data_IF_116783085832
#
_entry.id   IF_116783085832
#
_cell.length_a   1.000
_cell.length_b   1.000
_cell.length_c   1.000
_cell.angle_alpha   90.00
_cell.angle_beta   90.00
_cell.angle_gamma   90.00
#
_symmetry.space_group_name_H-M   'P 1'
#
loop_
_entity.id
_entity.type
_entity.pdbx_description
1 polymer ?
#
# COMPACT_ATOMS: atom_id res chain seq x y z
N UNK A 1 13.62 -1.61 -45.20
CA UNK A 1 14.79 -2.90 -45.01
C UNK A 1 14.18 -4.21 -43.88
N UNK A 2 14.30 -5.33 -44.11
CA UNK A 2 14.09 -6.73 -44.27
C UNK A 2 13.67 -7.36 -43.02
N UNK A 3 12.51 -8.24 -43.47
CA UNK A 3 11.61 -9.18 -42.70
C UNK A 3 13.34 -10.00 -42.29
N UNK A 4 12.91 -10.79 -40.98
CA UNK A 4 13.74 -11.78 -40.40
C UNK A 4 12.87 -12.63 -39.33
N UNK A 5 11.29 -13.33 -39.37
CA UNK A 5 11.09 -14.70 -39.23
C UNK A 5 12.54 -15.42 -39.27
N UNK A 6 12.30 -16.23 -37.71
CA UNK A 6 13.17 -17.31 -37.62
C UNK A 6 12.30 -18.11 -36.39
N UNK A 7 11.41 -19.11 -37.18
CA UNK A 7 11.13 -20.56 -36.87
C UNK A 7 11.48 -20.84 -35.54
N UNK A 8 10.62 -22.34 -35.08
CA UNK A 8 11.28 -23.44 -34.33
C UNK A 8 10.90 -23.71 -32.63
N UNK A 9 11.07 -24.72 -31.95
CA UNK A 9 10.06 -25.76 -32.73
C UNK A 9 8.84 -25.79 -31.85
N UNK A 10 8.39 -26.68 -32.18
CA UNK A 10 6.62 -27.41 -31.67
C UNK A 10 7.28 -28.77 -30.84
N UNK A 11 7.19 -28.44 -29.23
CA UNK A 11 7.66 -29.82 -28.60
C UNK A 11 6.43 -30.96 -28.15
N UNK A 12 6.89 -32.23 -29.21
CA UNK A 12 5.95 -33.22 -29.13
C UNK A 12 5.62 -33.83 -28.00
N UNK A 13 4.44 -34.60 -28.19
CA UNK A 13 3.75 -35.49 -27.18
C UNK A 13 4.59 -36.81 -26.57
N UNK A 14 4.31 -36.84 -25.52
CA UNK A 14 4.65 -37.83 -24.84
C UNK A 14 3.76 -38.65 -23.97
N UNK A 15 2.81 -39.36 -24.53
CA UNK A 15 1.50 -40.25 -24.08
C UNK A 15 2.87 -41.19 -22.90
N UNK A 16 2.30 -40.96 -21.71
CA UNK A 16 3.04 -42.48 -20.77
C UNK A 16 1.62 -43.44 -21.16
N UNK A 17 1.73 -44.47 -21.24
CA UNK A 17 1.15 -45.34 -21.14
C UNK A 17 1.34 -46.60 -19.84
N UNK A 18 0.46 -46.52 -18.85
CA UNK A 18 0.33 -47.38 -17.62
C UNK A 18 -0.52 -47.10 -16.86
N UNK A 19 -1.92 -46.81 -16.77
CA UNK A 19 -2.77 -47.22 -15.92
C UNK A 19 -4.08 -48.45 -15.69
N UNK A 20 -3.47 -49.34 -16.46
CA UNK A 20 -4.17 -50.61 -16.60
C UNK A 20 -3.97 -51.62 -15.61
N UNK A 21 -3.49 -51.52 -14.56
CA UNK A 21 -2.54 -52.15 -13.74
C UNK A 21 -2.80 -52.32 -12.02
N UNK A 22 -4.01 -51.27 -12.01
CA UNK A 22 -4.44 -50.70 -10.66
C UNK A 22 -5.94 -51.62 -10.33
N UNK A 23 -7.16 -51.91 -11.00
CA UNK A 23 -8.52 -52.59 -11.16
C UNK A 23 -8.57 -53.61 -11.21
N UNK A 24 -7.49 -54.48 -11.02
CA UNK A 24 -7.16 -56.34 -9.98
C UNK A 24 -7.13 -56.43 -8.89
N UNK A 25 -6.70 -55.92 -8.20
CA UNK A 25 -6.50 -56.22 -6.44
C UNK A 25 -7.38 -55.37 -5.72
N UNK A 26 -8.66 -55.33 -6.31
CA UNK A 26 -9.94 -54.97 -5.03
C UNK A 26 -11.20 -55.54 -5.24
N UNK A 27 -10.94 -56.69 -5.64
CA UNK A 27 -12.10 -57.69 -6.35
C UNK A 27 -12.15 -59.14 -5.72
N UNK A 28 -11.67 -59.24 -4.33
CA UNK A 28 -11.29 -60.47 -3.86
C UNK A 28 -11.63 -59.98 -2.13
N UNK A 29 -11.93 -59.06 -1.71
CA UNK A 29 -12.14 -58.93 0.07
C UNK A 29 -13.88 -58.42 -0.18
N UNK A 30 -14.49 -58.84 -1.04
CA UNK A 30 -15.93 -58.51 -0.77
C UNK A 30 -16.85 -60.08 -0.88
N UNK A 31 -16.60 -61.19 -0.27
CA UNK A 31 -17.68 -61.91 0.16
C UNK A 31 -16.69 -63.02 1.51
N UNK A 32 -17.45 -62.08 2.57
CA UNK A 32 -17.83 -62.94 4.06
C UNK A 32 -17.80 -61.75 5.37
N UNK A 33 -19.09 -61.31 4.75
CA UNK A 33 -20.06 -60.81 5.47
C UNK A 33 -21.40 -60.22 5.60
N UNK A 34 -22.21 -60.78 5.27
CA UNK A 34 -23.57 -61.02 5.06
C UNK A 34 -24.43 -61.94 6.04
N UNK A 35 -24.96 -61.31 7.35
CA UNK A 35 -25.66 -61.34 8.12
C UNK A 35 -26.32 -60.48 9.08
N UNK A 36 -25.14 -59.37 9.38
CA UNK A 36 -25.64 -58.26 9.99
C UNK A 36 -25.52 -56.77 10.06
N UNK A 37 -25.40 -56.65 8.49
CA UNK A 37 -25.38 -55.45 7.26
C UNK A 37 -26.64 -54.61 7.37
N UNK A 38 -28.36 -55.44 7.65
CA UNK A 38 -29.12 -54.32 6.44
C UNK A 38 -29.87 -53.70 8.09
N UNK A 39 -29.12 -53.60 9.37
CA UNK A 39 -30.06 -52.73 10.30
C UNK A 39 -28.80 -51.51 10.16
N UNK A 40 -27.38 -51.54 9.90
CA UNK A 40 -26.35 -50.68 10.11
C UNK A 40 -27.05 -49.63 8.88
N UNK A 41 -27.20 -50.41 7.51
CA UNK A 41 -27.28 -49.82 6.01
C UNK A 41 -28.59 -48.55 6.16
N UNK A 42 -29.10 -48.96 6.71
CA UNK A 42 -30.60 -48.17 6.95
C UNK A 42 -30.49 -47.00 7.75
N UNK A 43 -29.56 -47.55 8.92
CA UNK A 43 -29.27 -46.02 9.75
C UNK A 43 -27.90 -45.29 9.64
N UNK A 44 -27.36 -45.69 8.13
CA UNK A 44 -26.35 -45.27 7.64
C UNK A 44 -26.88 -44.00 6.39
N UNK A 45 -27.93 -44.31 6.04
CA UNK A 45 -28.50 -43.52 4.99
C UNK A 45 -29.53 -42.47 5.52
N UNK A 46 -30.02 -42.39 6.66
CA UNK A 46 -30.67 -41.85 7.47
C UNK A 46 -29.89 -40.97 8.01
N UNK A 47 -28.61 -41.59 8.09
CA UNK A 47 -27.37 -39.99 9.30
C UNK A 47 -27.33 -39.15 7.66
N UNK A 48 -26.63 -40.17 6.47
CA UNK A 48 -26.05 -39.07 5.50
C UNK A 48 -27.19 -38.02 5.21
N UNK A 49 -28.75 -38.25 5.16
CA UNK A 49 -29.81 -37.78 4.85
C UNK A 49 -29.90 -36.53 5.52
N UNK A 50 -29.94 -36.76 7.08
CA UNK A 50 -29.51 -35.80 7.59
C UNK A 50 -28.70 -35.01 7.90
N UNK A 51 -27.24 -35.04 7.48
CA UNK A 51 -26.02 -34.14 7.49
C UNK A 51 -26.05 -33.34 6.15
N UNK A 52 -26.76 -34.22 5.01
CA UNK A 52 -27.15 -33.21 3.76
C UNK A 52 -28.34 -32.22 3.62
N UNK A 53 -29.34 -32.50 4.91
CA UNK A 53 -30.13 -31.29 5.46
C UNK A 53 -29.63 -30.22 6.14
N UNK A 54 -28.90 -30.71 7.41
CA UNK A 54 -28.17 -29.80 8.01
C UNK A 54 -27.31 -29.14 7.54
N UNK A 55 -26.41 -29.38 6.21
CA UNK A 55 -25.49 -27.97 5.43
C UNK A 55 -26.31 -27.74 4.48
N UNK A 56 -27.66 -27.69 4.22
CA UNK A 56 -28.56 -27.17 3.13
C UNK A 56 -29.10 -25.86 4.15
N UNK A 57 -29.06 -25.98 5.46
CA UNK A 57 -29.52 -24.87 6.48
C UNK A 57 -28.67 -24.10 7.09
N UNK A 58 -27.12 -24.54 6.82
CA UNK A 58 -26.22 -23.63 7.14
C UNK A 58 -25.81 -23.23 6.34
N UNK A 59 -25.78 -23.54 4.83
CA UNK A 59 -25.62 -22.69 3.39
C UNK A 59 -26.99 -21.59 3.15
N UNK A 60 -27.99 -21.85 3.57
CA UNK A 60 -29.23 -20.90 3.44
C UNK A 60 -28.90 -19.83 4.70
N UNK A 61 -28.76 -19.85 6.17
CA UNK A 61 -28.26 -19.41 6.39
C UNK A 61 -27.52 -18.56 6.52
N UNK A 62 -26.28 -18.90 5.83
CA UNK A 62 -25.03 -18.21 5.72
C UNK A 62 -25.52 -17.23 4.28
N UNK A 63 -26.35 -17.39 3.42
CA UNK A 63 -26.94 -16.73 2.36
C UNK A 63 -27.80 -15.53 2.95
N UNK A 64 -27.92 -15.76 3.90
CA UNK A 64 -29.41 -14.78 4.75
C UNK A 64 -28.68 -13.80 5.56
N UNK A 65 -27.58 -14.11 5.99
CA UNK A 65 -26.43 -13.85 6.42
C UNK A 65 -25.75 -12.81 6.39
N UNK A 66 -25.05 -13.07 4.81
CA UNK A 66 -24.96 -12.38 3.40
C UNK A 66 -25.61 -11.08 3.39
N UNK A 67 -27.20 -11.53 3.07
CA UNK A 67 -28.00 -10.23 2.38
C UNK A 67 -28.13 -9.42 3.42
N UNK A 68 -28.24 -9.95 4.57
CA UNK A 68 -28.86 -8.98 5.55
C UNK A 68 -27.37 -8.27 6.31
N UNK A 69 -26.22 -8.82 5.63
CA UNK A 69 -25.25 -7.85 6.00
C UNK A 69 -25.30 -6.71 4.77
N UNK A 70 -25.23 -7.02 4.01
CA UNK A 70 -25.07 -6.04 2.33
C UNK A 70 -26.24 -5.03 2.60
N UNK A 71 -27.80 -5.48 3.10
CA UNK A 71 -28.88 -4.47 3.19
C UNK A 71 -28.41 -3.64 4.69
N UNK A 72 -27.87 -3.64 5.42
CA UNK A 72 -27.18 -3.49 6.46
C UNK A 72 -25.77 -2.22 6.03
N UNK A 73 -25.67 -2.71 4.47
CA UNK A 73 -24.43 -1.50 4.21
C UNK A 73 -25.39 -0.43 3.60
N UNK A 74 -24.81 0.58 3.59
CA UNK A 74 -25.52 1.85 2.83
C UNK A 74 -25.14 1.80 1.48
N UNK A 75 -26.03 2.12 0.50
CA UNK A 75 -26.03 2.27 -0.91
C UNK A 75 -24.67 3.00 -1.01
N UNK A 76 -24.35 4.32 -0.30
CA UNK A 76 -23.43 4.63 -0.83
C UNK A 76 -21.82 4.01 -0.70
N UNK A 77 -21.77 3.56 0.78
CA UNK A 77 -20.62 2.88 1.01
C UNK A 77 -20.37 1.65 -0.13
N UNK A 78 -21.45 1.20 -0.69
CA UNK A 78 -21.22 -0.22 -2.04
C UNK A 78 -20.79 0.83 -2.93
N UNK A 79 -21.28 1.87 -3.16
CA UNK A 79 -21.15 2.63 -4.74
C UNK A 79 -19.62 3.56 -4.24
N UNK A 80 -19.00 3.51 -3.07
CA UNK A 80 -17.64 4.59 -2.99
C UNK A 80 -16.94 2.90 -3.19
N UNK A 81 -16.92 2.46 -2.60
CA UNK A 81 -16.16 0.92 -2.21
C UNK A 81 -16.12 0.12 -4.31
N UNK A 82 -17.02 0.36 -4.98
CA UNK A 82 -17.05 0.07 -6.26
C UNK A 82 -16.10 0.55 -7.13
N UNK A 83 -16.54 2.38 -7.07
CA UNK A 83 -15.65 3.70 -7.41
C UNK A 83 -14.46 3.25 -7.39
N UNK A 84 -13.90 2.95 -5.97
CA UNK A 84 -12.64 3.15 -5.66
C UNK A 84 -12.01 1.53 -5.56
N UNK A 85 -12.63 0.51 -5.69
CA UNK A 85 -12.23 -0.59 -5.93
C UNK A 85 -11.75 -0.58 -7.84
N UNK A 86 -12.64 0.10 -8.43
CA UNK A 86 -12.45 0.20 -10.16
C UNK A 86 -11.34 1.54 -10.41
N UNK A 87 -11.33 1.69 -9.18
CA UNK A 87 -9.72 2.95 -9.62
C UNK A 87 -8.61 2.33 -9.22
N UNK A 88 -8.52 1.02 -8.33
CA UNK A 88 -7.32 0.42 -8.22
C UNK A 88 -7.20 -0.52 -9.41
N UNK A 89 -7.96 -1.69 -9.88
CA UNK A 89 -8.06 -2.60 -10.22
C UNK A 89 -7.92 -3.01 -11.72
N UNK A 90 -7.61 -1.41 -12.41
CA UNK A 90 -7.10 -1.11 -13.61
C UNK A 90 -6.19 -0.45 -13.90
N UNK A 91 -5.21 0.26 -12.78
CA UNK A 91 -4.67 1.29 -13.05
C UNK A 91 -2.92 0.90 -13.40
N UNK A 92 -3.20 0.15 -15.13
CA UNK A 92 -1.79 -0.73 -15.23
C UNK A 92 -1.44 0.79 -15.89
N UNK A 93 0.13 1.70 -15.19
CA UNK A 93 0.74 2.46 -15.99
C UNK A 93 1.59 1.99 -16.66
N UNK A 94 1.85 2.22 -18.04
CA UNK A 94 3.14 1.45 -18.77
C UNK A 94 4.71 1.87 -17.77
N UNK A 95 5.68 1.05 -17.81
CA UNK A 95 6.63 1.24 -16.66
C UNK A 95 8.08 2.80 -16.77
N UNK A 96 7.80 2.51 -18.80
CA UNK A 96 8.52 3.74 -19.47
C UNK A 96 7.80 5.28 -18.56
N UNK A 97 6.58 5.30 -18.58
CA UNK A 97 6.22 6.18 -17.96
C UNK A 97 6.30 6.51 -16.55
N UNK A 98 5.91 5.25 -15.78
CA UNK A 98 5.57 5.04 -13.92
C UNK A 98 7.38 5.86 -13.57
N UNK A 99 8.39 5.13 -13.87
CA UNK A 99 9.61 6.00 -13.53
C UNK A 99 9.74 7.08 -13.80
N UNK A 100 10.00 7.54 -14.77
CA UNK A 100 9.86 9.21 -14.83
C UNK A 100 8.86 9.70 -13.76
N UNK A 101 7.94 9.53 -13.98
CA UNK A 101 6.86 10.15 -12.95
C UNK A 101 7.43 10.27 -11.56
N UNK A 102 7.76 8.90 -11.15
CA UNK A 102 8.39 9.16 -9.62
C UNK A 102 9.14 9.66 -9.80
N UNK A 103 10.26 9.19 -10.42
CA UNK A 103 11.24 10.52 -10.15
C UNK A 103 11.20 11.72 -9.99
N UNK A 104 10.85 12.45 -10.86
CA UNK A 104 10.17 13.99 -11.05
C UNK A 104 9.50 14.00 -9.80
N UNK A 105 8.32 13.38 -9.77
CA UNK A 105 7.73 13.29 -8.03
C UNK A 105 8.48 13.37 -6.97
N UNK A 106 9.27 12.83 -6.80
CA UNK A 106 10.57 13.01 -5.50
C UNK A 106 11.33 14.19 -5.58
N UNK A 107 12.31 14.40 -7.36
CA UNK A 107 13.15 15.36 -7.43
C UNK A 107 12.45 16.96 -6.98
N UNK A 108 10.68 17.14 -7.01
CA UNK A 108 10.45 17.98 -6.91
C UNK A 108 10.52 18.36 -5.31
N UNK A 109 11.19 17.76 -3.91
CA UNK A 109 11.46 17.91 -2.95
C UNK A 109 12.51 18.26 -3.34
N UNK A 110 13.86 18.06 -4.18
CA UNK A 110 14.90 18.66 -3.87
C UNK A 110 14.43 20.40 -4.53
N UNK A 111 13.64 20.75 -4.75
CA UNK A 111 13.33 22.33 -5.35
C UNK A 111 13.32 23.41 -4.11
N UNK A 112 12.78 22.83 -2.61
CA UNK A 112 12.85 23.73 -1.80
C UNK A 112 13.89 23.83 -1.02
N UNK A 113 15.02 22.54 -1.24
CA UNK A 113 16.17 22.43 -0.92
C UNK A 113 17.52 23.85 -1.61
N UNK A 114 16.88 23.85 -2.84
CA UNK A 114 17.65 24.66 -4.06
C UNK A 114 16.97 25.45 -4.05
N UNK A 115 16.11 26.57 -3.60
CA UNK A 115 15.30 27.65 -3.97
C UNK A 115 16.20 28.84 -4.13
N UNK A 116 15.71 29.38 -4.85
CA UNK A 116 16.43 30.86 -5.29
C UNK A 116 16.87 32.27 -3.95
N UNK A 117 15.36 31.54 -3.19
CA UNK A 117 15.78 32.18 -1.84
C UNK A 117 17.01 32.41 -0.66
N UNK A 118 17.24 31.27 -1.23
CA UNK A 118 19.16 31.48 -0.21
C UNK A 118 20.27 30.91 -0.82
N UNK A 119 19.74 31.79 -2.18
CA UNK A 119 21.14 31.90 -3.20
C UNK A 119 22.75 31.99 -2.51
N UNK A 120 23.06 30.61 -2.73
CA UNK A 120 24.47 31.12 -2.19
C UNK A 120 25.32 31.24 -3.72
N UNK A 121 26.55 31.75 -3.18
CA UNK A 121 27.75 32.11 -4.27
C UNK A 121 28.31 31.14 -5.14
N UNK A 122 28.24 31.63 -6.25
CA UNK A 122 28.12 30.76 -7.66
C UNK A 122 27.23 29.79 -7.73
N UNK A 123 25.46 29.93 -7.58
CA UNK A 123 24.63 29.26 -7.88
C UNK A 123 24.19 29.73 -9.12
N UNK A 124 24.14 29.01 -10.08
CA UNK A 124 23.29 29.70 -11.43
C UNK A 124 21.65 29.90 -11.43
N UNK A 125 21.11 30.77 -11.44
CA UNK A 125 20.08 31.35 -11.53
C UNK A 125 18.91 30.48 -12.17
N UNK A 126 19.30 29.09 -12.80
CA UNK A 126 18.69 28.33 -13.96
C UNK A 126 18.45 27.34 -13.09
N UNK A 127 19.34 27.05 -12.17
CA UNK A 127 19.66 25.44 -11.14
C UNK A 127 18.11 25.07 -10.85
N UNK A 128 17.16 26.15 -10.43
CA UNK A 128 16.03 25.63 -9.65
C UNK A 128 15.01 25.40 -10.69
N UNK A 129 15.16 25.61 -12.02
CA UNK A 129 14.30 25.21 -13.17
C UNK A 129 14.36 23.51 -13.01
N UNK A 130 15.77 22.72 -12.88
CA UNK A 130 15.95 21.53 -12.77
C UNK A 130 15.28 20.86 -12.22
N UNK A 131 14.66 21.51 -10.66
CA UNK A 131 14.45 20.36 -9.47
C UNK A 131 12.96 20.61 -9.89
N UNK A 132 12.46 21.59 -10.02
CA UNK A 132 10.47 21.34 -10.38
C UNK A 132 10.32 22.25 -11.97
N UNK A 133 10.27 21.60 -13.49
CA UNK A 133 9.92 22.40 -14.30
C UNK A 133 8.83 22.66 -14.50
N UNK A 134 8.01 22.14 -13.45
CA UNK A 134 6.39 23.07 -13.36
C UNK A 134 6.12 24.21 -12.74
N UNK A 135 7.15 24.60 -12.31
CA UNK A 135 7.32 26.12 -11.54
C UNK A 135 7.06 27.29 -12.54
N UNK A 136 6.03 27.80 -12.78
CA UNK A 136 5.70 28.53 -13.55
C UNK A 136 5.46 29.77 -12.59
N UNK A 137 6.19 30.79 -11.82
CA UNK A 137 6.04 31.76 -12.01
C UNK A 137 5.81 33.14 -12.75
N UNK A 138 4.89 33.55 -13.43
CA UNK A 138 4.85 34.45 -14.28
C UNK A 138 5.03 35.94 -13.78
N UNK A 139 5.98 36.96 -14.60
CA UNK A 139 6.16 38.59 -13.88
C UNK A 139 4.62 39.14 -14.13
N UNK A 140 3.88 38.34 -14.69
CA UNK A 140 2.33 39.17 -14.66
C UNK A 140 1.70 38.51 -14.00
N UNK A 141 0.58 39.58 -13.54
CA UNK A 141 -0.39 38.75 -12.60
C UNK A 141 -1.73 38.16 -13.55
N UNK A 142 -1.43 38.79 -15.00
CA UNK A 142 -2.74 38.48 -15.91
C UNK A 142 -2.36 36.67 -16.19
N UNK A 143 -0.76 36.33 -16.53
CA UNK A 143 -0.77 34.88 -17.01
C UNK A 143 -0.88 34.05 -15.91
N UNK A 144 -0.55 34.37 -14.22
CA UNK A 144 -0.80 34.05 -13.32
C UNK A 144 -2.44 33.09 -13.15
N UNK A 145 -3.14 34.83 -13.77
CA UNK A 145 -4.32 34.26 -13.55
C UNK A 145 -5.13 33.19 -14.73
N UNK A 146 -4.43 33.14 -16.11
CA UNK A 146 -4.29 31.96 -16.22
C UNK A 146 -3.90 30.52 -16.08
N UNK A 147 -2.92 30.58 -15.38
CA UNK A 147 -2.18 29.72 -14.91
C UNK A 147 -3.04 28.82 -13.57
N UNK A 148 -3.61 29.81 -13.18
CA UNK A 148 -4.80 29.63 -11.56
C UNK A 148 -5.82 29.48 -12.87
N UNK A 149 -6.86 29.55 -12.97
CA UNK A 149 -7.67 29.24 -14.31
C UNK A 149 -7.16 27.92 -14.57
N UNK A 150 -6.20 27.05 -14.99
CA UNK A 150 -5.82 25.87 -15.40
C UNK A 150 -6.34 24.84 -13.92
N UNK A 151 -4.97 25.42 -13.44
CA UNK A 151 -5.45 24.48 -11.70
C UNK A 151 -6.77 24.20 -11.55
N UNK A 152 -7.61 25.29 -11.43
CA UNK A 152 -9.06 25.34 -11.02
C UNK A 152 -9.63 24.25 -12.07
N UNK A 153 -9.60 24.58 -13.21
CA UNK A 153 -10.34 23.41 -14.48
C UNK A 153 -9.74 21.99 -14.07
N UNK A 154 -8.60 21.96 -13.57
CA UNK A 154 -8.13 20.43 -13.47
C UNK A 154 -9.08 19.95 -12.10
N UNK A 155 -8.76 20.43 -10.91
CA UNK A 155 -9.57 19.90 -9.64
C UNK A 155 -10.69 19.98 -10.16
N UNK A 156 -11.91 21.14 -10.87
CA UNK A 156 -13.00 20.80 -11.04
C UNK A 156 -13.49 19.59 -12.08
N UNK A 157 -12.64 19.27 -12.99
CA UNK A 157 -12.67 17.74 -13.78
C UNK A 157 -12.59 16.35 -12.86
N UNK A 158 -11.24 16.78 -11.97
CA UNK A 158 -11.03 15.73 -10.93
C UNK A 158 -12.31 15.09 -10.09
N UNK A 159 -12.84 16.66 -9.78
CA UNK A 159 -13.79 16.17 -8.53
C UNK A 159 -15.52 15.63 -9.84
N UNK A 160 -15.79 16.53 -10.74
CA UNK A 160 -16.48 15.84 -11.37
C UNK A 160 -16.83 14.55 -11.98
N UNK A 161 -15.83 14.15 -12.58
CA UNK A 161 -15.08 12.72 -13.17
C UNK A 161 -15.76 11.76 -11.33
N UNK A 162 -15.50 12.27 -10.55
CA UNK A 162 -15.65 11.24 -9.15
C UNK A 162 -17.14 11.24 -9.27
N UNK A 163 -17.49 12.56 -9.03
CA UNK A 163 -19.35 12.54 -8.79
C UNK A 163 -20.14 12.03 -10.26
N UNK A 164 -19.79 12.07 -11.93
CA UNK A 164 -20.18 11.28 -12.87
C UNK A 164 -19.93 9.81 -12.02
N UNK A 165 -18.72 9.35 -11.95
CA UNK A 165 -18.57 7.96 -11.93
C UNK A 165 -19.50 7.46 -10.74
N UNK A 166 -19.30 7.96 -9.40
CA UNK A 166 -20.31 7.47 -8.42
C UNK A 166 -21.70 7.45 -9.20
N UNK A 167 -22.18 8.58 -9.80
CA UNK A 167 -23.70 8.30 -10.46
C UNK A 167 -23.75 7.34 -11.50
N UNK A 168 -22.84 6.89 -12.10
CA UNK A 168 -22.95 6.04 -12.92
C UNK A 168 -23.10 4.74 -12.30
N UNK A 169 -21.88 4.37 -11.44
CA UNK A 169 -22.16 3.05 -10.20
C UNK A 169 -23.19 2.69 -9.61
N UNK A 170 -23.94 3.75 -9.26
CA UNK A 170 -24.93 3.81 -8.22
C UNK A 170 -25.82 3.37 -9.23
N UNK A 171 -26.32 3.79 -10.85
CA UNK A 171 -27.48 3.46 -11.38
C UNK A 171 -27.45 2.17 -12.37
N UNK A 172 -26.23 1.61 -12.35
CA UNK A 172 -25.83 -0.08 -12.49
C UNK A 172 -25.35 -0.15 -13.82
N UNK A 173 -25.31 0.84 -14.91
CA UNK A 173 -25.27 1.19 -16.57
C UNK A 173 -23.91 1.84 -16.64
N UNK A 174 -22.94 1.34 -16.53
CA UNK A 174 -22.03 1.52 -17.16
C UNK A 174 -21.56 1.77 -17.97
N UNK A 175 -22.02 2.30 -19.00
CA UNK A 175 -21.58 2.24 -20.56
C UNK A 175 -20.37 2.47 -21.01
N UNK A 176 -20.06 4.10 -20.54
CA UNK A 176 -18.47 4.51 -20.44
C UNK A 176 -17.72 4.34 -19.88
N UNK A 177 -16.51 3.42 -20.01
CA UNK A 177 -15.08 3.46 -19.85
C UNK A 177 -13.85 4.51 -19.46
N UNK A 178 -14.54 5.63 -20.92
CA UNK A 178 -13.28 6.90 -21.00
C UNK A 178 -13.57 7.74 -19.70
N UNK A 179 -14.71 7.54 -18.32
CA UNK A 179 -14.39 8.77 -17.39
C UNK A 179 -13.68 8.29 -16.65
N UNK A 180 -13.66 6.85 -16.53
CA UNK A 180 -12.69 5.54 -15.21
C UNK A 180 -11.24 6.09 -15.55
N UNK A 181 -10.81 5.89 -17.00
CA UNK A 181 -9.14 6.39 -17.36
C UNK A 181 -8.76 7.39 -16.92
N UNK A 182 -9.84 8.66 -17.52
CA UNK A 182 -9.26 10.20 -17.42
C UNK A 182 -9.35 9.93 -15.49
N UNK A 183 -10.70 9.88 -14.50
CA UNK A 183 -10.42 9.67 -13.41
C UNK A 183 -9.23 9.39 -12.74
N UNK A 184 -8.58 8.08 -13.61
CA UNK A 184 -7.46 7.11 -13.07
C UNK A 184 -6.12 7.51 -13.26
N UNK A 185 -5.67 8.83 -14.92
CA UNK A 185 -4.77 9.22 -14.91
C UNK A 185 -4.55 10.74 -14.31
N UNK A 186 -5.67 11.27 -14.62
CA UNK A 186 -5.87 13.08 -13.46
C UNK A 186 -5.65 12.65 -11.90
N UNK A 187 -6.03 11.56 -11.71
CA UNK A 187 -5.27 10.86 -10.26
C UNK A 187 -4.40 10.94 -10.15
N UNK A 188 -3.46 10.03 -10.39
CA UNK A 188 -2.25 9.74 -10.73
C UNK A 188 -1.63 11.06 -10.94
N UNK A 189 -1.71 11.85 -12.21
CA UNK A 189 -0.94 13.41 -12.30
C UNK A 189 -1.00 14.22 -10.86
N UNK A 190 -2.60 14.37 -10.61
CA UNK A 190 -2.65 15.02 -9.35
C UNK A 190 -2.70 14.52 -8.14
N UNK A 191 -2.31 13.62 -7.47
CA UNK A 191 -2.22 13.53 -6.74
C UNK A 191 0.37 12.82 -6.84
N UNK A 192 0.57 12.99 -7.73
CA UNK A 192 2.02 12.92 -7.84
C UNK A 192 2.74 14.18 -8.01
N UNK A 193 3.03 13.89 -10.02
CA UNK A 193 3.38 15.77 -10.08
C UNK A 193 3.19 16.69 -10.25
N UNK A 194 1.86 17.03 -10.29
CA UNK A 194 0.90 18.21 -10.30
C UNK A 194 0.36 18.67 -8.73
N UNK A 195 1.06 17.73 -7.61
CA UNK A 195 0.21 17.93 -6.31
C UNK A 195 0.69 19.51 -6.00
N UNK A 196 2.16 19.48 -6.01
CA UNK A 196 3.09 20.64 -5.67
C UNK A 196 2.37 21.79 -6.31
N UNK A 197 2.63 21.73 -7.58
CA UNK A 197 2.16 23.08 -8.46
C UNK A 197 0.52 23.47 -8.35
N UNK A 198 -0.47 22.24 -8.38
CA UNK A 198 -1.77 23.03 -8.26
C UNK A 198 -1.73 23.90 -6.75
N UNK A 199 -1.22 22.86 -5.48
CA UNK A 199 -1.37 23.70 -4.17
C UNK A 199 -0.07 24.95 -4.12
N UNK A 200 0.84 25.00 -4.59
CA UNK A 200 1.12 26.62 -5.08
C UNK A 200 1.03 27.53 -5.51
N UNK A 201 -0.01 27.39 -6.73
CA UNK A 201 -0.69 27.96 -7.29
C UNK A 201 -2.02 28.40 -7.04
N UNK A 202 -2.97 27.74 -5.39
CA UNK A 202 -3.72 27.96 -4.37
C UNK A 202 -3.29 28.91 -3.82
N UNK A 203 -2.30 28.63 -3.43
CA UNK A 203 -1.53 29.00 -1.39
C UNK A 203 -0.96 30.10 -2.34
N UNK A 204 -0.77 30.97 -3.29
CA UNK A 204 0.18 32.03 -3.63
C UNK A 204 -1.27 33.14 -3.44
N UNK A 205 -2.12 32.59 -4.28
CA UNK A 205 -3.42 34.00 -3.97
C UNK A 205 -3.98 34.53 -2.57
N UNK A 206 -3.36 33.43 -1.82
CA UNK A 206 -3.80 33.80 -0.72
C UNK A 206 -2.85 34.22 0.59
N UNK A 207 -1.67 34.19 0.17
CA UNK A 207 -0.25 34.80 0.80
C UNK A 207 -0.09 36.24 0.24
N UNK A 208 -1.16 36.94 1.29
CA UNK A 208 -1.22 38.51 1.49
C UNK A 208 0.06 39.14 2.01
N UNK A 209 1.16 40.32 2.15
CA UNK A 209 1.83 40.51 2.75
C UNK A 209 1.71 41.92 2.82
N UNK A 210 1.65 42.56 3.78
CA UNK A 210 0.99 44.68 4.09
C UNK A 210 0.32 45.11 2.96
N UNK A 211 -0.47 44.30 2.77
CA UNK A 211 -2.03 44.44 1.83
C UNK A 211 -1.87 44.24 0.28
N UNK A 212 -1.12 43.76 -0.32
CA UNK A 212 -0.85 43.41 -1.37
C UNK A 212 0.00 42.04 -1.35
N UNK A 213 -0.23 41.01 -2.62
CA UNK A 213 0.22 39.68 -2.73
C UNK A 213 1.68 39.99 -2.59
N UNK A 214 2.30 38.82 -2.19
CA UNK A 214 3.71 39.33 -1.71
C UNK A 214 4.53 38.80 -3.29
N UNK A 215 3.94 37.88 -4.34
CA UNK A 215 4.74 37.61 -5.71
C UNK A 215 3.95 39.05 -6.83
N UNK A 216 3.30 39.77 -6.43
CA UNK A 216 2.73 40.31 -6.95
C UNK A 216 2.08 41.74 -6.29
N UNK A 217 2.91 42.52 -5.98
CA UNK A 217 2.71 43.59 -5.03
C UNK A 217 1.81 45.00 -5.73
N UNK A 218 1.74 44.89 -7.18
CA UNK A 218 0.81 45.65 -7.71
C UNK A 218 -0.74 45.50 -7.57
N UNK A 219 -1.47 44.22 -6.97
CA UNK A 219 -2.54 43.92 -6.81
C UNK A 219 -2.68 44.11 -5.34
N UNK A 220 -3.42 45.00 -4.98
CA UNK A 220 -3.98 44.70 -3.40
C UNK A 220 -5.03 43.82 -3.02
N UNK A 221 -4.73 43.21 -1.98
CA UNK A 221 -5.55 42.31 -1.07
C UNK A 221 -6.90 42.95 -0.99
N UNK A 222 -7.86 42.22 -1.36
CA UNK A 222 -9.12 42.19 -0.94
C UNK A 222 -10.21 43.46 -1.37
N UNK A 223 -9.45 44.51 -1.93
CA UNK A 223 -9.80 45.68 -2.35
C UNK A 223 -10.13 45.25 -3.71
N UNK A 224 -9.37 44.98 -4.61
CA UNK A 224 -10.00 44.68 -5.91
C UNK A 224 -10.75 43.46 -5.95
N UNK A 225 -11.93 43.64 -6.81
CA UNK A 225 -12.88 42.08 -7.32
C UNK A 225 -11.72 41.20 -8.20
N UNK A 226 -10.64 41.97 -8.38
CA UNK A 226 -9.63 41.07 -9.32
C UNK A 226 -9.09 40.00 -8.81
N UNK A 227 -8.98 40.34 -7.25
CA UNK A 227 -7.94 39.54 -6.32
C UNK A 227 -9.35 38.57 -6.00
N UNK A 228 -9.97 39.53 -5.14
CA UNK A 228 -11.26 38.74 -4.50
C UNK A 228 -11.89 37.04 -5.28
N UNK A 229 -12.22 37.00 -5.95
CA UNK A 229 -12.62 36.34 -6.68
C UNK A 229 -11.70 35.57 -7.18
N UNK A 230 -10.23 35.27 -7.24
CA UNK A 230 -9.60 34.26 -7.31
C UNK A 230 -8.89 33.62 -5.90
N UNK A 231 -8.92 34.74 -5.12
CA UNK A 231 -8.91 34.19 -3.44
C UNK A 231 -10.15 33.40 -3.10
N UNK A 232 -11.60 33.40 -3.12
CA UNK A 232 -12.76 32.98 -2.99
C UNK A 232 -12.49 31.10 -3.44
N UNK A 233 -12.00 31.30 -5.04
CA UNK A 233 -11.46 29.98 -5.60
C UNK A 233 -10.94 29.09 -5.24
N UNK A 234 -9.49 30.15 -4.50
CA UNK A 234 -8.38 29.15 -4.24
C UNK A 234 -8.71 28.79 -2.67
N UNK A 235 -9.66 29.57 -2.20
CA UNK A 235 -10.15 28.26 -0.79
C UNK A 235 -10.99 27.46 -1.12
N UNK A 236 -11.75 27.74 -1.98
CA UNK A 236 -13.06 26.34 -2.22
C UNK A 236 -12.10 25.34 -3.04
N UNK A 237 -11.06 25.55 -4.22
CA UNK A 237 -10.23 24.91 -4.34
C UNK A 237 -9.40 23.90 -3.78
N UNK A 238 -8.48 24.74 -2.67
CA UNK A 238 -7.88 23.88 -1.32
C UNK A 238 -9.02 22.84 -0.50
N UNK A 239 -10.31 23.48 -0.38
CA UNK A 239 -10.99 22.63 0.38
C UNK A 239 -11.54 21.07 -0.58
N UNK A 240 -11.56 21.08 -1.90
CA UNK A 240 -11.80 20.36 -2.37
C UNK A 240 -10.84 19.22 -3.04
N UNK A 241 -9.67 20.18 -3.13
CA UNK A 241 -8.00 19.40 -3.81
C UNK A 241 -7.73 18.94 -2.52
N UNK A 242 -7.23 19.16 -1.33
CA UNK A 242 -6.50 18.23 -0.83
C UNK A 242 -7.32 17.25 0.20
N UNK A 243 -8.47 17.46 0.41
CA UNK A 243 -9.16 15.98 1.26
C UNK A 243 -9.31 14.75 -0.44
N UNK A 244 -9.52 15.15 -1.57
CA UNK A 244 -9.54 14.49 -2.63
C UNK A 244 -8.10 13.52 -2.42
N UNK A 245 -7.24 14.30 -3.00
CA UNK A 245 -6.09 14.06 -2.97
C UNK A 245 -5.26 12.76 -1.43
N UNK A 246 -5.37 13.33 -0.30
CA UNK A 246 -5.17 12.55 0.61
C UNK A 246 -6.23 11.25 0.70
N UNK A 247 -7.32 11.34 0.64
CA UNK A 247 -8.42 10.02 -0.07
C UNK A 247 -7.62 9.51 -0.47
N UNK A 248 -7.22 9.84 -2.15
CA UNK A 248 -7.08 8.86 -3.09
C UNK A 248 -5.61 8.33 -2.96
N UNK A 249 -4.79 9.40 -2.12
CA UNK A 249 -3.47 8.10 -1.94
C UNK A 249 -3.70 7.54 -0.81
N UNK A 250 -4.63 7.70 0.24
CA UNK A 250 -4.45 6.41 0.83
C UNK A 250 -5.63 5.54 0.52
N UNK A 251 -6.43 5.21 -0.74
CA UNK A 251 -7.19 3.97 -1.49
C UNK A 251 -6.31 3.98 -2.39
N UNK A 252 -5.47 4.06 -2.57
CA UNK A 252 -4.86 4.05 -4.45
C UNK A 252 -3.91 3.20 -4.12
N UNK A 253 -3.96 1.82 -3.64
CA UNK A 253 -2.88 1.00 -3.25
C UNK A 253 -2.78 0.01 -4.16
N UNK A 254 -2.37 -0.74 -4.95
CA UNK A 254 -1.58 -1.97 -5.27
C UNK A 254 -1.19 -2.93 -4.31
N UNK A 255 -1.35 -3.98 -3.43
CA UNK A 255 -0.66 -4.17 -2.82
C UNK A 255 0.20 -5.82 -3.05
N UNK A 256 0.16 -5.55 -4.18
CA UNK A 256 0.71 -6.69 -5.35
C UNK A 256 2.10 -6.40 -5.33
N UNK A 257 3.34 -6.80 -4.50
CA UNK A 257 4.79 -6.51 -4.56
C UNK A 257 5.64 -6.93 -6.10
N UNK A 258 5.43 -7.34 -6.77
CA UNK A 258 5.81 -8.24 -8.24
C UNK A 258 5.01 -8.09 -9.31
N UNK A 259 4.07 -7.39 -9.17
CA UNK A 259 2.83 -6.77 -10.08
C UNK A 259 3.52 -6.28 -11.61
N UNK A 260 3.75 -7.39 -12.52
CA UNK A 260 4.68 -7.41 -13.97
C UNK A 260 4.40 -5.89 -14.49
N UNK A 261 2.62 -6.08 -14.56
CA UNK A 261 2.43 -4.46 -14.91
C UNK A 261 1.93 -3.59 -14.20
N UNK A 262 2.37 -3.59 -13.02
CA UNK A 262 2.18 -2.17 -12.65
C UNK A 262 3.28 -2.08 -11.52
N UNK A 263 4.03 -1.08 -12.02
CA UNK A 263 5.47 -0.40 -11.13
C UNK A 263 5.02 0.38 -10.63
N UNK A 264 4.14 0.78 -10.19
CA UNK A 264 2.90 1.84 -9.02
C UNK A 264 2.89 0.98 -8.09
N UNK A 265 3.18 -0.45 -7.90
CA UNK A 265 2.76 -1.02 -6.53
C UNK A 265 3.23 -0.31 -5.42
N UNK A 266 2.22 -0.03 -4.08
CA UNK A 266 2.95 0.86 -2.91
C UNK A 266 2.35 -0.31 -2.14
N UNK A 267 3.13 -0.70 -1.15
CA UNK A 267 2.97 -0.90 0.51
C UNK A 267 2.03 -1.05 1.04
N UNK A 268 1.61 0.23 1.42
CA UNK A 268 0.44 0.66 2.30
C UNK A 268 -0.04 2.24 1.77
N UNK A 269 -1.37 2.25 2.05
CA UNK A 269 -1.87 3.71 1.72
C UNK A 269 -1.53 4.59 2.56
N UNK A 270 -1.40 4.45 4.36
CA UNK A 270 -1.04 5.23 4.90
C UNK A 270 0.20 5.65 4.56
N UNK A 271 1.37 5.42 4.30
CA UNK A 271 2.63 5.85 3.85
C UNK A 271 2.36 7.04 2.90
N UNK A 272 1.94 6.58 1.63
CA UNK A 272 1.25 7.46 0.75
C UNK A 272 0.68 8.49 0.91
N UNK A 273 -0.49 8.50 1.86
CA UNK A 273 -1.12 9.55 2.25
C UNK A 273 -0.25 10.48 3.62
N UNK A 274 0.82 9.77 4.15
CA UNK A 274 1.73 10.53 4.95
C UNK A 274 2.84 11.45 4.20
N UNK A 275 2.92 10.52 3.25
CA UNK A 275 4.09 11.23 1.99
C UNK A 275 3.38 12.41 1.55
N UNK A 276 2.05 12.26 0.79
CA UNK A 276 1.11 13.86 0.64
C UNK A 276 0.77 14.58 1.51
N UNK A 277 0.75 14.21 2.68
CA UNK A 277 0.68 15.27 4.24
C UNK A 277 1.25 16.01 3.88
N UNK A 278 3.03 15.31 4.12
CA UNK A 278 4.22 15.77 4.33
C UNK A 278 4.15 17.00 3.19
N UNK A 279 4.59 16.51 1.87
CA UNK A 279 4.01 17.65 0.79
C UNK A 279 3.71 18.77 0.93
N UNK A 280 2.14 18.63 1.29
CA UNK A 280 1.62 19.50 1.52
C UNK A 280 1.55 20.64 2.40
N UNK A 281 1.99 20.22 3.96
CA UNK A 281 2.98 20.70 4.60
C UNK A 281 4.03 21.35 4.52
N UNK A 282 4.71 20.99 3.69
CA UNK A 282 6.04 21.64 2.77
C UNK A 282 5.56 22.83 1.96
N UNK A 283 4.94 22.27 1.14
CA UNK A 283 4.32 23.60 0.27
C UNK A 283 3.96 24.80 1.73
N UNK A 284 2.82 24.41 2.14
CA UNK A 284 2.19 25.50 3.43
C UNK A 284 2.87 26.27 3.75
N UNK A 285 4.28 25.64 4.61
CA UNK A 285 4.82 26.28 5.47
C UNK A 285 6.21 26.90 4.46
N UNK A 286 6.50 26.38 3.20
CA UNK A 286 6.98 27.51 2.26
C UNK A 286 7.07 28.59 1.85
N UNK A 287 5.39 28.67 1.71
CA UNK A 287 4.79 30.29 1.31
C UNK A 287 4.56 30.81 2.41
N UNK A 288 4.51 30.33 3.27
CA UNK A 288 3.80 31.22 4.98
C UNK A 288 4.53 31.55 5.90
N UNK A 289 6.12 30.66 5.84
CA UNK A 289 7.02 31.22 6.98
C UNK A 289 7.69 32.57 5.94
N UNK A 290 8.07 33.53 6.78
CA UNK A 290 8.52 34.26 6.81
C UNK A 290 9.98 34.92 6.39
N UNK A 291 10.67 33.37 7.65
CA UNK A 291 12.39 33.72 7.29
C UNK A 291 12.20 32.41 6.50
N UNK A 292 13.41 32.23 6.10
CA UNK A 292 14.53 31.08 5.48
C UNK A 292 14.57 30.12 6.33
N UNK A 293 15.17 30.45 7.57
CA UNK A 293 15.77 29.23 8.52
C UNK A 293 14.51 28.82 9.07
N UNK A 294 13.79 29.42 9.34
CA UNK A 294 12.26 28.31 9.75
C UNK A 294 11.91 27.51 8.43
N UNK A 295 12.00 27.77 7.52
CA UNK A 295 11.94 26.96 5.92
C UNK A 295 12.45 25.59 6.20
N UNK A 296 13.63 25.86 6.49
CA UNK A 296 14.77 24.67 6.55
C UNK A 296 14.52 24.17 7.51
N UNK A 297 14.33 24.84 8.82
CA UNK A 297 14.08 24.20 10.07
C UNK A 297 13.17 22.88 10.17
N UNK A 298 11.78 23.55 9.49
CA UNK A 298 10.87 22.15 9.41
C UNK A 298 11.29 21.50 8.04
N UNK A 299 11.45 21.74 7.02
CA UNK A 299 12.14 20.88 5.95
C UNK A 299 12.59 19.78 6.15
N UNK A 300 13.83 19.48 6.76
CA UNK A 300 14.80 19.03 7.55
C UNK A 300 14.12 17.39 8.37
N UNK A 301 13.06 17.65 9.46
CA UNK A 301 12.66 16.73 10.06
C UNK A 301 11.27 16.15 9.25
N UNK A 302 10.90 17.18 8.53
CA UNK A 302 9.81 16.33 7.46
C UNK A 302 10.37 15.58 6.10
N UNK A 303 11.71 15.74 5.54
CA UNK A 303 12.28 14.93 5.17
C UNK A 303 12.97 13.63 5.33
N UNK A 304 13.27 13.93 7.04
CA UNK A 304 14.08 12.66 7.62
C UNK A 304 12.94 11.52 7.56
N UNK A 305 11.51 12.38 8.19
CA UNK A 305 10.30 10.94 8.45
C UNK A 305 9.84 10.75 7.48
N UNK A 306 10.18 10.94 6.03
CA UNK A 306 9.35 10.44 4.71
C UNK A 306 10.99 9.32 4.30
N UNK A 307 12.34 9.62 4.57
CA UNK A 307 13.26 9.06 4.34
C UNK A 307 12.95 7.89 5.24
N UNK A 308 13.16 7.87 6.36
CA UNK A 308 12.52 6.78 7.46
C UNK A 308 11.32 5.40 7.11
N UNK A 309 10.37 5.92 6.81
CA UNK A 309 8.96 5.84 6.08
C UNK A 309 9.32 5.20 5.03
N UNK A 310 10.00 5.36 3.96
CA UNK A 310 10.32 4.57 2.90
C UNK A 310 11.34 3.61 2.43
N UNK A 311 12.18 3.72 3.36
CA UNK A 311 13.73 2.81 3.99
C UNK A 311 12.96 1.96 4.48
N UNK A 312 11.97 1.47 5.20
CA UNK A 312 11.46 0.83 6.72
C UNK A 312 10.23 0.11 5.98
N UNK A 313 9.49 0.51 4.94
CA UNK A 313 7.97 0.37 4.96
C UNK A 313 7.89 -0.49 3.74
N UNK A 314 9.21 0.07 2.26
CA UNK A 314 8.76 -0.33 1.19
C UNK A 314 10.45 -1.19 0.49
N UNK A 315 10.44 -2.25 1.39
CA UNK A 315 12.02 -2.94 0.65
C UNK A 315 11.46 -4.10 -0.24
N UNK A 316 10.40 -4.59 -0.11
CA UNK A 316 9.85 -5.56 -1.14
C UNK A 316 9.03 -5.48 -2.39
N UNK A 317 9.21 -3.94 -2.94
CA UNK A 317 8.59 -3.38 -3.79
C UNK A 317 9.79 -2.80 -4.96
N UNK A 318 9.58 -3.28 -6.41
CA UNK A 318 10.61 -2.95 -7.35
C UNK A 318 11.74 -2.18 -6.88
N UNK A 319 12.88 -3.18 -6.42
CA UNK A 319 13.81 -2.52 -5.67
C UNK A 319 15.08 -1.35 -6.43
N UNK A 320 15.06 -1.50 -7.68
CA UNK A 320 15.04 -0.83 -8.37
C UNK A 320 14.99 0.85 -8.15
N UNK A 321 13.17 1.13 -8.38
CA UNK A 321 12.28 2.21 -8.12
C UNK A 321 12.67 2.97 -6.56
N UNK A 322 12.38 1.73 -5.79
CA UNK A 322 12.59 1.99 -4.55
C UNK A 322 14.10 2.41 -4.11
N UNK A 323 15.33 1.93 -4.28
CA UNK A 323 17.06 2.77 -4.40
C UNK A 323 16.73 4.01 -4.75
N UNK A 324 16.09 4.30 -6.10
CA UNK A 324 16.19 5.81 -6.64
C UNK A 324 15.15 6.30 -5.69
N UNK A 325 13.81 6.19 -5.28
CA UNK A 325 13.32 6.89 -4.05
C UNK A 325 13.93 7.28 -3.10
N UNK A 326 14.71 6.36 -2.51
CA UNK A 326 16.02 6.46 -1.33
C UNK A 326 16.28 7.76 -1.06
N UNK A 327 17.36 7.09 -2.43
CA UNK A 327 18.75 7.98 -3.42
C UNK A 327 17.73 9.28 -2.79
N UNK A 328 17.07 9.97 -3.92
CA UNK A 328 16.45 11.16 -3.94
C UNK A 328 16.35 11.91 -2.59
N UNK A 329 15.66 11.31 -2.00
CA UNK A 329 14.62 11.58 -0.51
C UNK A 329 16.02 12.16 0.41
N UNK A 330 17.18 11.19 0.37
CA UNK A 330 18.07 10.87 1.50
C UNK A 330 18.98 12.52 0.57
N UNK A 331 19.26 12.45 -0.52
CA UNK A 331 19.75 13.55 -1.38
C UNK A 331 18.77 15.05 -0.89
N UNK A 332 18.09 14.86 -0.95
CA UNK A 332 17.01 16.50 -0.60
C UNK A 332 17.11 16.37 1.36
N UNK A 333 17.37 15.68 1.77
CA UNK A 333 17.32 15.54 3.31
C UNK A 333 19.01 15.92 4.12
N UNK A 334 19.99 15.24 3.28
CA UNK A 334 21.11 16.31 3.44
C UNK A 334 21.55 17.45 2.77
N UNK A 335 20.63 17.52 1.33
CA UNK A 335 20.87 18.92 0.95
C UNK A 335 20.00 19.61 1.80
N UNK A 336 18.87 19.85 2.06
CA UNK A 336 18.34 20.82 3.55
C UNK A 336 19.22 21.01 4.29
N UNK A 337 19.73 19.55 5.20
CA UNK A 337 20.91 20.05 6.12
C UNK A 337 21.83 21.14 5.82
N UNK A 338 22.63 20.85 4.64
CA UNK A 338 23.82 21.84 4.45
C UNK A 338 22.97 22.94 4.40
N UNK A 339 21.56 23.36 3.33
CA UNK A 339 21.58 24.84 3.22
C UNK A 339 21.28 25.05 4.70
N UNK A 340 20.56 24.42 5.80
CA UNK A 340 20.08 24.96 7.06
C UNK A 340 21.44 25.34 7.60
N UNK A 341 22.62 24.88 7.30
CA UNK A 341 23.55 24.86 8.32
C UNK A 341 24.44 26.21 7.36
N UNK A 342 24.23 26.11 6.39
CA UNK A 342 24.73 27.34 5.47
C UNK A 342 24.02 28.64 5.78
N UNK A 343 22.95 28.58 5.84
CA UNK A 343 21.89 29.74 6.49
C UNK A 343 22.34 30.38 7.58
N UNK A 344 22.60 28.98 8.86
CA UNK A 344 22.78 29.72 10.38
C UNK A 344 24.60 30.33 10.70
N UNK A 345 25.45 29.48 9.73
CA UNK A 345 26.87 29.99 9.80
C UNK A 345 27.01 31.31 9.38
N UNK A 346 25.93 32.20 8.73
CA UNK A 346 26.00 33.65 8.54
C UNK A 346 26.98 33.51 6.91
N UNK A 347 26.01 34.78 5.95
CA UNK A 347 26.68 34.11 4.62
C UNK A 347 28.61 34.65 4.95
N UNK A 348 28.83 33.74 3.96
CA UNK A 348 30.63 33.70 4.06
C UNK A 348 30.35 34.06 2.30
N UNK A 349 30.87 34.96 1.54
CA UNK A 349 31.19 34.81 0.28
C UNK A 349 31.69 33.77 -0.59
N UNK A 350 32.09 32.52 0.13
CA UNK A 350 32.66 31.69 -0.31
C UNK A 350 31.92 30.48 -0.75
N UNK A 351 32.43 29.98 -2.36
CA UNK A 351 31.58 29.36 -2.79
C UNK A 351 31.48 27.48 -1.96
N UNK A 352 31.91 27.35 -1.19
CA UNK A 352 31.68 26.67 0.06
C UNK A 352 30.72 25.86 -0.01
N UNK A 353 29.35 26.71 0.45
CA UNK A 353 28.05 25.98 0.44
C UNK A 353 27.49 25.24 -0.56
N UNK A 354 27.57 26.06 -1.40
CA UNK A 354 27.42 25.73 -3.26
C UNK A 354 27.92 24.26 -3.54
N UNK A 355 29.24 24.22 -3.62
CA UNK A 355 30.36 22.57 -3.44
C UNK A 355 29.55 21.63 -2.47
N UNK A 356 29.18 22.14 -1.62
CA UNK A 356 28.71 20.81 -0.04
C UNK A 356 27.46 20.83 -0.14
N UNK A 357 26.40 21.44 -0.79
CA UNK A 357 25.24 20.99 -1.66
C UNK A 357 25.05 20.06 -2.65
N UNK A 358 26.78 20.32 -4.10
CA UNK A 358 26.52 19.61 -4.84
C UNK A 358 27.19 18.07 -4.77
N UNK A 359 27.94 17.81 -3.58
CA UNK A 359 28.18 16.99 -2.99
C UNK A 359 27.60 16.11 -2.15
N UNK A 360 26.30 16.89 -1.31
CA UNK A 360 25.46 16.10 -0.48
C UNK A 360 24.54 15.24 -1.22
N UNK A 361 24.36 16.07 -2.73
CA UNK A 361 23.45 15.35 -3.76
C UNK A 361 24.07 14.06 -3.59
N UNK A 362 25.47 13.84 -4.04
CA UNK A 362 25.62 12.61 -4.80
C UNK A 362 25.70 11.92 -3.74
N UNK A 363 26.45 12.04 -2.39
CA UNK A 363 26.26 10.91 -1.66
C UNK A 363 25.07 10.70 -0.96
N UNK A 364 24.17 11.82 -0.70
CA UNK A 364 23.25 11.93 -0.43
C UNK A 364 22.09 10.50 -0.94
N UNK A 365 22.33 10.18 -2.55
CA UNK A 365 21.68 9.08 -3.26
C UNK A 365 22.73 8.18 -3.41
N UNK A 366 23.68 8.14 -3.30
CA UNK A 366 24.24 6.81 -2.81
C UNK A 366 23.91 6.38 -1.81
N UNK A 367 24.12 6.92 -0.87
CA UNK A 367 24.15 6.67 0.72
C UNK A 367 22.54 6.26 1.09
N UNK A 368 21.49 6.58 0.33
CA UNK A 368 20.12 6.61 0.31
C UNK A 368 19.80 5.10 -0.47
N UNK A 369 20.47 4.63 -1.26
CA UNK A 369 20.31 3.44 -2.32
C UNK A 369 21.13 2.43 -1.60
N UNK A 370 22.29 2.62 -0.95
CA UNK A 370 23.18 1.56 -0.43
C UNK A 370 22.20 1.36 1.10
N UNK A 371 21.62 2.13 1.81
CA UNK A 371 20.64 1.85 3.71
C UNK A 371 19.85 1.10 2.77
N UNK A 372 19.05 1.48 1.24
CA UNK A 372 17.91 0.50 1.63
C UNK A 372 18.41 -0.62 1.04
N UNK A 373 19.15 -1.07 0.69
CA UNK A 373 19.59 -2.27 0.58
C UNK A 373 20.19 -3.32 1.84
N UNK A 374 20.54 -2.47 2.58
CA UNK A 374 21.34 -2.89 3.87
C UNK A 374 20.11 -3.24 4.77
N UNK A 375 18.85 -2.28 5.20
CA UNK A 375 17.60 -2.71 5.17
C UNK A 375 17.26 -3.95 4.66
N UNK A 376 16.58 -4.13 3.36
CA UNK A 376 16.70 -5.07 2.60
C UNK A 376 17.16 -6.20 3.18
N UNK A 377 18.41 -6.47 3.23
CA UNK A 377 18.80 -7.51 3.84
C UNK A 377 18.63 -7.50 5.03
N UNK A 378 18.71 -6.62 6.29
CA UNK A 378 18.63 -6.89 7.49
C UNK A 378 17.27 -7.35 7.61
N UNK A 379 15.97 -6.99 6.96
CA UNK A 379 14.54 -7.46 6.87
C UNK A 379 14.62 -8.83 6.80
N UNK A 380 15.62 -8.88 5.56
CA UNK A 380 15.04 -10.56 4.97
C UNK A 380 16.08 -11.66 5.96
N UNK A 381 17.04 -11.28 6.87
CA UNK A 381 17.49 -12.35 7.48
C UNK A 381 17.18 -12.22 8.84
N UNK A 382 16.51 -11.40 9.03
CA UNK A 382 15.29 -11.08 10.40
C UNK A 382 14.48 -12.15 9.92
N UNK A 383 13.23 -11.86 8.84
CA UNK A 383 12.48 -12.88 8.47
C UNK A 383 12.42 -14.48 8.79
N UNK A 384 13.79 -14.61 8.06
CA UNK A 384 14.34 -16.03 7.67
C UNK A 384 14.46 -16.57 9.10
N UNK A 385 15.51 -15.83 9.95
CA UNK A 385 15.87 -16.58 11.42
C UNK A 385 14.49 -16.72 12.42
N UNK A 386 13.32 -16.02 12.41
CA UNK A 386 12.14 -15.88 13.08
C UNK A 386 11.32 -16.77 12.60
N UNK A 387 11.33 -17.42 10.90
CA UNK A 387 10.59 -18.39 10.27
C UNK A 387 11.80 -19.94 11.02
N UNK A 388 12.93 -19.65 10.95
CA UNK A 388 13.20 -20.96 10.88
C UNK A 388 13.24 -21.23 12.57
N UNK A 389 14.08 -20.35 13.28
CA UNK A 389 13.79 -20.67 14.76
C UNK A 389 12.11 -20.93 15.17
N UNK A 390 11.01 -20.70 14.83
CA UNK A 390 9.65 -21.83 14.48
C UNK A 390 9.91 -22.68 14.12
N UNK A 391 9.94 -23.13 12.45
CA UNK A 391 10.31 -24.00 12.32
C UNK A 391 10.68 -25.21 13.53
N UNK A 392 11.80 -25.15 13.72
CA UNK A 392 12.54 -25.85 14.91
C UNK A 392 11.65 -25.96 15.91
N UNK A 393 11.02 -24.90 16.74
CA UNK A 393 10.39 -25.10 17.52
C UNK A 393 9.18 -26.29 17.50
N UNK A 394 8.44 -25.63 15.94
CA UNK A 394 7.60 -27.07 15.91
C UNK A 394 8.13 -28.43 15.35
N UNK A 395 9.09 -28.59 15.07
CA UNK A 395 9.56 -29.73 14.65
C UNK A 395 10.23 -30.28 16.33
N UNK A 396 10.52 -29.56 17.51
CA UNK A 396 10.47 -30.06 18.68
C UNK A 396 9.44 -30.26 19.20
N UNK A 397 8.30 -29.44 19.41
CA UNK A 397 6.66 -29.54 19.65
C UNK A 397 6.51 -31.03 18.92
N UNK A 398 6.29 -30.98 18.04
CA UNK A 398 5.89 -32.66 16.85
C UNK A 398 6.58 -33.78 17.52
N UNK A 399 7.98 -33.67 17.61
CA UNK A 399 8.91 -34.64 18.25
C UNK A 399 8.48 -35.22 19.19
N UNK A 400 7.65 -34.26 20.00
CA UNK A 400 7.07 -34.72 21.24
C UNK A 400 5.50 -35.37 21.62
N UNK A 401 4.78 -35.06 20.12
CA UNK A 401 3.51 -35.32 20.24
C UNK A 401 3.16 -36.58 19.63
N UNK A 402 4.14 -37.43 18.85
CA UNK A 402 3.48 -38.85 18.28
C UNK A 402 4.98 -39.94 18.71
N UNK A 403 5.65 -39.72 20.55
CA UNK A 403 6.05 -40.39 20.74
C UNK A 403 4.92 -41.16 21.50
N UNK A 404 3.57 -42.14 21.02
CA UNK A 404 2.57 -42.84 22.02
C UNK A 404 3.69 -44.26 22.76
N UNK A 405 4.90 -44.22 22.70
CA UNK A 405 5.75 -44.59 23.74
C UNK A 405 5.90 -43.69 24.71
N UNK A 406 6.03 -42.45 24.91
CA UNK A 406 6.23 -41.69 26.20
C UNK A 406 4.71 -41.53 26.67
N UNK A 407 3.17 -42.03 26.44
CA UNK A 407 2.49 -42.20 27.44
C UNK A 407 3.04 -42.77 28.45
N UNK A 408 3.45 -41.80 29.28
CA UNK A 408 3.81 -42.75 31.30
C UNK A 408 2.69 -43.45 30.63
N UNK A 409 3.04 -45.30 31.25
CA UNK A 409 2.56 -46.23 31.78
C UNK A 409 2.04 -45.16 33.30
N UNK A 410 0.91 -44.72 33.00
CA UNK A 410 0.14 -44.51 34.14
C UNK A 410 -0.20 -45.76 34.63
N UNK A 411 0.48 -45.90 36.18
CA UNK A 411 0.19 -47.36 36.22
C UNK A 411 -0.88 -47.27 37.23
N UNK A 412 -1.95 -47.69 36.11
CA UNK A 412 -3.43 -49.04 36.23
C UNK A 412 -2.76 -50.06 37.58
N UNK A 413 -2.06 -49.42 38.49
CA UNK A 413 -2.40 -49.99 40.07
C UNK A 413 -3.44 -49.91 40.25
N UNK A 414 -4.31 -50.95 40.36
CA UNK A 414 -5.80 -51.24 39.91
C UNK A 414 -6.80 -50.25 40.69
N UNK A 415 -6.87 -49.10 40.63
CA UNK A 415 -8.49 -49.07 41.15
C UNK A 415 -9.16 -50.41 40.74
N UNK A 416 -9.76 -51.03 41.18
CA UNK A 416 -10.77 -52.09 40.93
C UNK A 416 -11.85 -50.93 40.69
N UNK A 417 -12.16 -51.18 39.53
CA UNK A 417 -13.11 -50.35 38.91
C UNK A 417 -14.51 -51.32 39.89
N UNK A 418 -14.98 -50.97 40.80
CA UNK A 418 -16.36 -51.41 41.32
C UNK A 418 -17.51 -51.45 39.96
N UNK A 419 -16.97 -52.84 40.03
CA UNK A 419 -18.23 -52.88 38.04
C UNK A 419 -19.68 -52.14 39.30
N UNK A 420 -20.17 -51.56 39.08
CA UNK A 420 -21.53 -51.32 39.53
C UNK A 420 -22.14 -51.81 38.27
N UNK A 421 -23.45 -52.25 38.15
CA UNK A 421 -23.66 -52.91 36.53
C UNK A 421 -25.12 -51.93 36.59
N UNK A 422 -24.25 -51.28 35.81
CA UNK A 422 -25.56 -50.33 34.97
C UNK A 422 -24.76 -50.09 33.92
N UNK A 423 -25.06 -51.08 32.95
CA UNK A 423 -24.65 -50.24 31.62
C UNK A 423 -24.69 -48.57 30.54
N UNK A 424 -26.00 -48.08 30.80
CA UNK A 424 -25.96 -47.01 30.94
C UNK A 424 -25.19 -45.69 31.20
N UNK A 425 -24.23 -45.94 32.40
CA UNK A 425 -23.53 -45.20 32.93
C UNK A 425 -21.73 -45.51 32.31
N UNK A 426 -21.77 -46.34 31.85
CA UNK A 426 -20.60 -46.66 30.95
C UNK A 426 -20.36 -46.04 29.62
N UNK A 427 -21.69 -45.98 28.72
CA UNK A 427 -21.45 -44.84 28.12
C UNK A 427 -21.55 -43.11 28.00
N UNK A 428 -22.15 -43.23 29.48
CA UNK A 428 -22.13 -41.40 29.69
C UNK A 428 -20.93 -41.18 30.26
N UNK A 429 -19.93 -42.17 30.84
CA UNK A 429 -18.60 -40.99 30.80
C UNK A 429 -17.88 -41.47 29.64
N UNK A 430 -17.85 -42.37 29.04
CA UNK A 430 -17.30 -42.39 27.57
C UNK A 430 -17.68 -41.26 26.97
N UNK A 431 -19.03 -41.17 26.75
CA UNK A 431 -19.26 -39.94 25.95
C UNK A 431 -18.70 -38.29 26.65
N UNK A 432 -18.82 -38.49 28.06
CA UNK A 432 -18.38 -36.98 28.47
C UNK A 432 -16.58 -37.01 28.85
N UNK A 433 -15.97 -37.89 28.59
CA UNK A 433 -14.71 -38.08 28.52
C UNK A 433 -13.93 -38.37 26.83
N UNK A 434 -14.59 -38.20 26.17
CA UNK A 434 -14.29 -37.99 24.14
C UNK A 434 -14.87 -36.66 24.46
N UNK A 435 -16.24 -35.99 24.91
CA UNK A 435 -16.11 -34.89 24.72
C UNK A 435 -15.30 -33.87 25.48
N UNK A 436 -14.86 -34.63 26.34
CA UNK A 436 -13.88 -33.20 27.19
C UNK A 436 -12.26 -33.38 26.35
N UNK A 437 -11.96 -34.28 25.88
CA UNK A 437 -10.60 -34.57 24.93
C UNK A 437 -11.03 -33.94 23.55
N UNK A 438 -12.23 -33.74 23.07
CA UNK A 438 -12.65 -32.94 21.98
C UNK A 438 -13.34 -31.60 22.02
N UNK A 439 -13.27 -31.54 23.40
CA UNK A 439 -13.80 -30.06 23.87
C UNK A 439 -12.39 -29.65 24.99
N UNK A 440 -11.58 -30.09 25.24
CA UNK A 440 -10.45 -29.52 25.45
C UNK A 440 -9.64 -28.44 24.89
N UNK A 441 -9.67 -27.05 25.33
CA UNK A 441 -9.32 -26.14 24.49
C UNK A 441 -8.55 -25.87 23.27
N UNK A 442 -8.82 -25.95 21.86
CA UNK A 442 -7.78 -25.34 20.92
C UNK A 442 -6.79 -24.33 21.44
N UNK A 443 -5.97 -25.44 21.89
CA UNK A 443 -4.35 -24.49 22.65
C UNK A 443 -4.38 -22.93 21.70
N UNK A 444 -4.38 -22.28 21.97
CA UNK A 444 -4.38 -20.86 20.95
C UNK A 444 -2.74 -20.66 20.88
N UNK A 445 -2.44 -21.68 19.91
CA UNK A 445 -0.87 -21.18 19.40
C UNK A 445 -0.56 -19.68 19.25
N UNK A 446 0.47 -19.25 20.67
CA UNK A 446 1.13 -18.24 20.69
C UNK A 446 1.24 -17.64 19.32
N UNK A 447 0.93 -16.36 18.73
CA UNK A 447 0.78 -15.88 17.64
C UNK A 447 2.24 -15.79 17.03
N UNK A 448 2.06 -15.81 15.27
CA UNK A 448 3.63 -16.14 15.02
C UNK A 448 4.47 -15.10 15.20
N UNK A 449 3.86 -14.12 14.82
CA UNK A 449 4.19 -12.19 14.96
C UNK A 449 3.90 -11.50 16.30
N UNK A 450 4.48 -10.56 16.64
CA UNK A 450 3.60 -10.20 17.64
C UNK A 450 3.20 -9.23 17.29
N UNK A 451 3.20 -8.63 16.29
CA UNK A 451 2.44 -7.60 15.74
C UNK A 451 2.03 -8.14 14.01
N UNK A 452 0.71 -7.43 13.72
CA UNK A 452 0.44 -7.16 12.42
C UNK A 452 1.50 -6.89 11.58
N UNK A 453 2.24 -6.20 11.37
CA UNK A 453 2.89 -5.17 10.83
C UNK A 453 3.97 -6.14 10.20
N UNK A 454 4.46 -7.86 11.08
CA UNK A 454 5.22 -8.04 11.02
C UNK A 454 4.75 -9.41 10.18
N UNK A 455 3.47 -9.74 10.02
CA UNK A 455 2.42 -10.89 9.43
C UNK A 455 2.95 -10.10 7.99
N UNK A 456 2.55 -9.03 7.65
CA UNK A 456 2.77 -8.55 6.71
C UNK A 456 3.55 -8.36 5.68
N UNK A 457 4.84 -8.08 6.24
CA UNK A 457 6.23 -8.41 5.65
C UNK A 457 6.80 -9.44 5.97
N UNK A 458 6.13 -10.85 7.07
CA UNK A 458 6.99 -12.33 6.62
C UNK A 458 5.36 -13.03 4.86
N UNK A 459 4.43 -12.23 4.93
CA UNK A 459 3.96 -12.29 3.62
C UNK A 459 4.34 -11.85 2.93
N UNK A 460 4.77 -10.54 2.36
CA UNK A 460 5.47 -9.75 1.54
C UNK A 460 7.03 -10.74 1.04
N UNK A 461 7.87 -11.07 1.71
CA UNK A 461 8.51 -11.66 1.50
C UNK A 461 8.60 -13.04 1.63
N UNK A 462 7.52 -13.72 1.50
CA UNK A 462 6.87 -15.14 0.96
C UNK A 462 6.45 -14.96 -0.82
N UNK A 463 5.63 -13.62 -0.86
CA UNK A 463 5.25 -13.64 -2.24
C UNK A 463 6.84 -13.02 -3.05
N UNK A 464 7.59 -12.47 -2.12
CA UNK A 464 8.87 -12.25 -3.14
C UNK A 464 10.11 -13.50 -3.40
N UNK A 465 9.79 -14.45 -2.74
CA UNK A 465 10.61 -15.49 -2.74
C UNK A 465 10.07 -16.73 -3.48
N UNK A 466 8.73 -16.89 -3.90
CA UNK A 466 7.94 -18.11 -4.50
C UNK A 466 7.95 -17.49 -6.44
N UNK A 467 8.28 -16.46 -6.81
CA UNK A 467 8.98 -15.93 -8.10
C UNK A 467 10.41 -15.42 -8.59
#
# INVERSE_FOLDING_TARGET
MSNASSDEPSSSNLELPNSKLRQQAVLESAVMDNSSNDVTAATKVNNDRADAASRNVWAAKRKLEREKANLHRSRLQVTIFQVLHSMVTGNEMHWRLAFPLLAFEDMQMLYYCWHPGHSFPGMPSWIHYIWNPLILRPESYEQFLIIFGVAMGIVTVLVGTVIFCAISFSSGKFKYIFPLNVLRAGTLLAVGILNIPIAEVFITVLHCENGAISLYPAVTCYSSIAHLIPFILAVIGLLLFVPYALSLSYIYVDGNPKSPKNVMTRSNGRTDMLYLAIKLTVVFVWEFASSSSTKLAVLVPCLLILTKEIVHKQPFHNEILQMIRSGMLMAATLSATVALISEIAAPSDSILPFALLCAALIAGFAGGAVLNNLVLRWITVRVYDRFQKRVRTMHKADVGVVSFAALPQLGLKGRAFEMRNDPTAVLGTLSEDIRKLTSERSHVDPPMFESPHEVELACRFVRYSKN
#
